data_IF_687694036300
#
_entry.id   IF_687694036300
#
_cell.length_a   1.000
_cell.length_b   1.000
_cell.length_c   1.000
_cell.angle_alpha   90.00
_cell.angle_beta   90.00
_cell.angle_gamma   90.00
#
_symmetry.space_group_name_H-M   'P 1'
#
loop_
_entity.id
_entity.type
_entity.pdbx_description
1 polymer ?
#
# COMPACT_ATOMS: atom_id res chain seq x y z
N UNK A 1 -1.37 12.41 12.05
CA UNK A 1 -1.34 11.45 11.77
C UNK A 1 0.45 10.92 11.75
N UNK A 2 0.47 9.48 11.63
CA UNK A 2 1.46 8.96 11.72
C UNK A 2 2.97 9.00 10.76
N UNK A 3 3.99 9.68 10.80
CA UNK A 3 4.37 9.99 9.67
C UNK A 3 5.11 8.28 8.87
N UNK A 4 4.48 8.47 7.72
CA UNK A 4 4.91 6.99 6.59
C UNK A 4 6.56 7.04 6.49
N UNK A 5 6.80 6.30 6.41
CA UNK A 5 8.38 6.24 6.11
C UNK A 5 8.79 5.97 4.34
N UNK A 6 9.85 6.34 4.09
CA UNK A 6 9.77 6.24 2.86
C UNK A 6 9.53 5.39 1.86
N UNK A 7 9.71 3.89 2.34
CA UNK A 7 9.46 2.60 1.58
C UNK A 7 7.79 2.26 1.51
N UNK A 8 6.62 3.23 3.13
CA UNK A 8 5.48 3.04 3.21
C UNK A 8 4.89 4.19 2.38
N UNK A 9 5.95 5.14 1.84
CA UNK A 9 5.28 6.14 0.87
C UNK A 9 5.24 5.96 -0.49
N UNK A 10 6.43 5.51 -0.97
CA UNK A 10 6.18 4.60 -2.09
C UNK A 10 5.21 3.75 -2.46
N UNK A 11 4.82 2.97 -1.71
CA UNK A 11 3.78 1.91 -1.78
C UNK A 11 2.18 2.72 -1.74
N UNK A 12 2.18 3.47 -0.70
CA UNK A 12 0.79 4.39 -0.86
C UNK A 12 0.30 5.11 -1.91
N UNK A 13 1.48 5.78 -2.62
CA UNK A 13 1.46 6.35 -3.87
C UNK A 13 0.98 5.44 -5.35
N UNK A 14 1.39 4.36 -4.66
CA UNK A 14 1.19 3.37 -6.13
C UNK A 14 -0.28 2.76 -5.83
N UNK A 15 -0.70 2.95 -4.24
CA UNK A 15 -2.23 2.31 -3.87
C UNK A 15 -3.15 3.11 -4.72
N UNK A 16 -2.72 4.76 -4.17
CA UNK A 16 -3.56 5.94 -4.48
C UNK A 16 -3.86 6.05 -6.36
N UNK A 17 -3.10 5.48 -6.63
CA UNK A 17 -2.36 5.25 -8.33
C UNK A 17 -3.67 4.41 -8.63
N UNK A 18 -3.38 2.94 -8.29
CA UNK A 18 -4.65 2.26 -8.41
C UNK A 18 -5.85 2.05 -8.26
N UNK A 19 -5.98 2.99 -6.54
CA UNK A 19 -7.52 3.42 -6.23
C UNK A 19 -7.69 1.24 -5.49
N UNK A 20 -7.36 0.40 -5.88
CA UNK A 20 -7.71 -0.85 -5.30
C UNK A 20 -6.64 -1.48 -6.30
N UNK A 21 -5.70 -2.66 -5.30
CA UNK A 21 -5.16 -3.74 -5.97
C UNK A 21 -4.38 -4.98 -5.33
N UNK A 22 -3.88 -5.55 -5.81
CA UNK A 22 -2.94 -6.65 -4.69
C UNK A 22 -1.82 -6.37 -3.98
N UNK A 23 -0.90 -7.25 -3.48
CA UNK A 23 0.48 -6.76 -3.09
C UNK A 23 1.49 -7.01 -4.31
N UNK A 24 0.95 -8.02 -5.12
CA UNK A 24 1.65 -8.00 -6.30
C UNK A 24 1.42 -7.32 -7.52
N UNK A 25 0.31 -6.29 -7.37
CA UNK A 25 0.04 -5.19 -8.45
C UNK A 25 0.55 -4.06 -8.21
N UNK A 26 1.02 -3.63 -6.49
CA UNK A 26 2.03 -2.82 -6.06
C UNK A 26 3.41 -3.08 -6.37
N UNK A 27 4.02 -4.34 -5.96
CA UNK A 27 5.20 -4.73 -6.39
C UNK A 27 5.50 -4.79 -8.04
N UNK A 28 4.71 -4.82 -8.91
CA UNK A 28 4.52 -4.51 -10.52
C UNK A 28 4.73 -3.09 -10.82
N UNK A 29 4.68 -2.62 -9.64
CA UNK A 29 4.11 -1.12 -9.91
C UNK A 29 5.82 0.09 -9.64
N UNK A 30 6.73 -0.55 -8.60
CA UNK A 30 7.61 -0.01 -8.11
C UNK A 30 8.52 0.34 -8.85
N UNK A 31 9.87 1.05 -8.66
CA UNK A 31 10.71 0.93 -9.90
C UNK A 31 11.69 0.21 -9.39
N UNK A 32 12.30 -0.07 -9.83
CA UNK A 32 13.41 -0.86 -10.17
C UNK A 32 14.71 -0.38 -8.94
N UNK A 33 15.42 -0.89 -7.86
CA UNK A 33 15.22 -2.29 -8.04
C UNK A 33 13.66 -2.97 -6.71
N UNK A 34 13.25 -4.07 -7.25
CA UNK A 34 11.87 -4.59 -6.87
C UNK A 34 12.68 -4.77 -5.39
N UNK A 35 11.71 -4.31 -3.77
CA UNK A 35 12.13 -5.17 -3.09
C UNK A 35 11.32 -7.14 -3.04
N UNK A 36 12.06 -7.54 -2.14
CA UNK A 36 11.21 -8.80 -2.59
C UNK A 36 9.74 -8.83 -1.78
N UNK A 37 8.58 -9.54 -2.30
CA UNK A 37 7.34 -9.87 -1.88
C UNK A 37 7.06 -9.01 -0.52
N UNK A 38 7.98 -10.32 0.56
CA UNK A 38 7.70 -10.47 1.86
C UNK A 38 7.63 -9.16 2.49
N UNK A 39 8.90 -8.11 1.97
CA UNK A 39 9.28 -6.79 2.38
C UNK A 39 7.86 -5.76 2.26
N UNK A 40 7.29 -6.06 0.67
CA UNK A 40 6.07 -5.14 0.30
C UNK A 40 4.98 -5.46 0.90
N UNK A 41 4.65 -7.06 1.53
CA UNK A 41 3.38 -7.56 2.42
C UNK A 41 3.47 -6.36 3.52
N UNK A 42 4.77 -6.58 4.29
CA UNK A 42 5.03 -6.27 5.48
C UNK A 42 4.89 -5.01 5.54
N UNK A 43 5.33 -3.55 4.55
CA UNK A 43 4.66 -2.58 4.19
C UNK A 43 2.95 -2.43 4.18
N UNK A 44 2.81 -2.73 3.51
CA UNK A 44 1.16 -3.25 3.09
C UNK A 44 0.23 -2.97 4.75
N UNK A 45 0.66 -4.57 5.36
CA UNK A 45 0.64 -4.65 6.77
C UNK A 45 0.86 -3.64 7.56
N UNK A 46 1.76 -2.89 7.40
CA UNK A 46 2.18 -1.66 8.43
C UNK A 46 1.33 -0.90 8.09
N UNK A 47 0.82 -0.47 6.55
CA UNK A 47 0.08 1.06 6.22
C UNK A 47 -1.69 0.16 6.56
N UNK A 48 -1.97 -0.97 6.66
CA UNK A 48 -3.29 -1.57 7.62
C UNK A 48 -3.47 -1.09 8.49
N UNK A 49 -1.98 -1.37 9.60
CA UNK A 49 -2.47 -1.74 10.95
C UNK A 49 -2.23 -0.26 11.50
N UNK A 50 -1.44 1.28 10.57
CA UNK A 50 -1.63 2.12 10.84
C UNK A 50 -3.06 2.99 10.51
N UNK A 51 -3.90 2.02 9.73
CA UNK A 51 -5.38 2.72 9.02
C UNK A 51 -5.55 3.07 7.95
N UNK A 52 -3.80 3.11 7.44
CA UNK A 52 -4.15 3.68 6.10
C UNK A 52 -4.82 3.58 4.85
N UNK A 53 -4.65 1.97 5.12
CA UNK A 53 -5.42 1.02 3.80
C UNK A 53 -6.23 0.31 4.64
N UNK A 54 -6.84 -0.12 3.73
CA UNK A 54 -8.23 -1.20 4.14
C UNK A 54 -7.89 -2.75 3.14
N UNK A 55 -7.48 -3.87 3.77
CA UNK A 55 -7.00 -4.77 3.14
C UNK A 55 -8.74 -5.52 3.35
N UNK A 56 -9.08 -6.09 1.76
CA UNK A 56 -10.43 -7.12 2.38
C UNK A 56 -10.38 -8.07 1.41
N UNK A 57 -10.42 -9.06 2.00
CA UNK A 57 -10.43 -10.86 1.31
C UNK A 57 -11.67 -10.72 0.06
N UNK A 58 -10.84 -11.26 -1.03
CA UNK A 58 -11.51 -11.02 -2.24
C UNK A 58 -11.08 -12.76 -2.38
N UNK A 59 -12.09 -13.75 -2.59
CA UNK A 59 -11.88 -15.37 -2.64
C UNK A 59 -10.66 -15.72 -1.76
N UNK A 60 -9.51 -15.76 -2.96
CA UNK A 60 -8.32 -16.31 -1.93
C UNK A 60 -7.47 -15.54 -2.16
N UNK A 61 -7.70 -13.82 -2.48
CA UNK A 61 -6.19 -13.15 -2.75
C UNK A 61 -7.03 -11.70 -1.69
N UNK A 62 -5.83 -11.16 -1.11
CA UNK A 62 -6.12 -10.12 -0.29
C UNK A 62 -6.28 -9.07 -1.55
N UNK A 63 -6.84 -8.03 -1.48
CA UNK A 63 -7.15 -7.55 -2.23
C UNK A 63 -7.35 -5.84 -0.79
N UNK A 64 -6.05 -4.67 -1.34
CA UNK A 64 -5.96 -3.35 -0.36
C UNK A 64 -6.71 -2.30 -0.99
N UNK A 65 -6.96 -1.72 -0.31
CA UNK A 65 -7.79 -0.41 -1.42
C UNK A 65 -6.92 0.75 0.04
N UNK A 66 -6.93 2.29 -0.61
CA UNK A 66 -6.64 3.39 0.36
C UNK A 66 -8.06 4.11 1.17
N UNK A 67 -7.93 4.22 2.41
CA UNK A 67 -8.68 4.27 2.87
C UNK A 67 -8.77 6.33 3.70
N UNK A 68 -8.05 6.73 3.00
CA UNK A 68 -7.61 8.73 2.81
C UNK A 68 -6.93 8.55 1.68
N UNK A 69 -7.59 9.84 1.21
CA UNK A 69 -6.60 10.64 0.28
C UNK A 69 -5.21 10.55 -0.20
N UNK A 70 -4.73 10.87 -0.66
CA UNK A 70 -3.57 11.68 -0.88
C UNK A 70 -3.58 12.97 -0.52
N UNK A 71 -4.67 14.27 -0.68
CA UNK A 71 -4.63 15.31 -0.13
C UNK A 71 -4.94 15.32 1.32
N UNK A 72 -5.50 14.60 2.16
CA UNK A 72 -6.26 14.34 3.12
C UNK A 72 -4.64 13.87 4.20
N UNK A 73 -3.79 13.16 3.57
CA UNK A 73 -2.30 12.74 3.95
C UNK A 73 -1.37 14.17 4.16
N UNK A 74 -1.22 14.96 3.10
CA UNK A 74 -0.90 15.94 2.77
C UNK A 74 -1.38 17.62 3.71
N UNK A 75 -2.09 17.63 4.17
CA UNK A 75 -2.76 18.26 4.96
C UNK A 75 -2.39 18.34 6.37
#
# INVERSE_FOLDING_TARGET
MEKLTFQEEEIMLIIWRLKEGVVKDFLLQMQEPHPPYTTAASVVKNLEKKGYIAGKRYGNTYVYRPLIDENDYKA
#
